data_IF_841966342837
#
_entry.id   IF_841966342837
#
_cell.length_a   1.000
_cell.length_b   1.000
_cell.length_c   1.000
_cell.angle_alpha   90.00
_cell.angle_beta   90.00
_cell.angle_gamma   90.00
#
_symmetry.space_group_name_H-M   'P 1'
#
loop_
_entity.id
_entity.type
_entity.pdbx_description
1 polymer ?
#
# COMPACT_ATOMS: atom_id res chain seq x y z
N UNK A 1 34.76 3.10 -8.37
CA UNK A 1 35.17 2.48 -9.11
C UNK A 1 35.21 1.80 -10.48
N UNK A 2 35.24 2.12 -11.70
CA UNK A 2 35.29 1.58 -12.54
C UNK A 2 36.79 0.15 -12.76
N UNK A 3 36.37 -0.81 -12.98
CA UNK A 3 37.43 -1.68 -13.44
C UNK A 3 38.50 -1.35 -14.77
N UNK A 4 39.10 -1.05 -14.63
CA UNK A 4 40.56 -0.81 -15.61
C UNK A 4 40.91 -1.79 -16.32
N UNK A 5 40.53 -2.11 -17.25
CA UNK A 5 41.31 -3.36 -18.23
C UNK A 5 42.56 -3.02 -18.36
N UNK A 6 43.47 -4.17 -17.67
CA UNK A 6 44.68 -4.35 -17.63
C UNK A 6 45.13 -3.88 -19.38
N UNK A 7 46.20 -3.11 -18.91
CA UNK A 7 46.68 -3.04 -20.53
C UNK A 7 47.58 -4.00 -20.48
N UNK A 8 47.27 -4.84 -21.71
CA UNK A 8 48.23 -5.75 -22.24
C UNK A 8 47.67 -7.10 -22.90
N UNK A 9 46.11 -7.30 -22.44
CA UNK A 9 45.86 -8.53 -22.68
C UNK A 9 44.18 -8.23 -23.53
N UNK A 10 44.17 -8.21 -24.87
CA UNK A 10 43.22 -8.05 -25.86
C UNK A 10 43.52 -9.56 -26.79
N UNK A 11 42.90 -10.60 -25.73
CA UNK A 11 42.77 -11.78 -26.79
C UNK A 11 42.02 -11.91 -28.34
N UNK A 12 42.59 -11.06 -28.95
CA UNK A 12 41.31 -10.79 -30.06
C UNK A 12 40.56 -10.11 -30.41
N UNK A 13 40.34 -9.41 -31.45
CA UNK A 13 39.36 -8.47 -31.68
C UNK A 13 37.56 -9.34 -31.58
N UNK A 14 37.66 -10.61 -31.46
CA UNK A 14 36.00 -11.23 -31.03
C UNK A 14 35.95 -11.09 -29.42
N UNK A 15 37.03 -11.30 -29.04
CA UNK A 15 37.06 -11.10 -27.31
C UNK A 15 36.82 -9.78 -26.95
N UNK A 16 37.28 -8.70 -27.54
CA UNK A 16 36.77 -7.33 -27.40
C UNK A 16 35.20 -6.77 -27.44
N UNK A 17 34.76 -7.85 -28.61
CA UNK A 17 33.49 -7.20 -29.36
C UNK A 17 32.83 -8.11 -28.48
N UNK A 18 32.78 -9.54 -27.71
CA UNK A 18 31.98 -9.85 -26.79
C UNK A 18 32.01 -9.35 -25.44
N UNK A 19 32.87 -8.80 -25.14
CA UNK A 19 33.03 -8.02 -23.52
C UNK A 19 32.34 -6.95 -23.59
N UNK A 20 32.42 -6.03 -25.28
CA UNK A 20 32.06 -5.08 -25.20
C UNK A 20 30.50 -5.52 -25.12
N UNK A 21 29.95 -6.27 -26.00
CA UNK A 21 28.26 -6.79 -26.40
C UNK A 21 27.85 -6.55 -24.76
N UNK A 22 28.29 -7.50 -24.08
CA UNK A 22 27.83 -7.69 -22.43
C UNK A 22 28.11 -6.63 -21.71
N UNK A 23 29.30 -6.06 -22.26
CA UNK A 23 29.22 -4.79 -21.16
C UNK A 23 28.08 -4.06 -21.43
N UNK A 24 27.56 -3.52 -23.03
CA UNK A 24 26.67 -2.48 -23.30
C UNK A 24 25.20 -3.32 -23.17
N UNK A 25 24.88 -4.65 -22.82
CA UNK A 25 24.04 -5.32 -22.01
C UNK A 25 23.50 -5.22 -21.00
N UNK A 26 25.04 -5.19 -20.07
CA UNK A 26 25.06 -4.93 -18.70
C UNK A 26 24.63 -3.22 -18.09
N UNK A 27 25.12 -2.61 -19.12
CA UNK A 27 24.88 -1.24 -18.78
C UNK A 27 23.54 -0.50 -19.16
N UNK A 28 22.85 -1.16 -20.37
CA UNK A 28 21.51 -0.74 -20.83
C UNK A 28 20.58 -1.84 -20.15
N UNK A 29 20.97 -2.81 -19.57
CA UNK A 29 19.87 -3.18 -18.71
C UNK A 29 19.93 -2.56 -17.27
N UNK A 30 20.99 -2.14 -16.69
CA UNK A 30 21.39 -1.79 -15.49
C UNK A 30 20.37 -0.45 -15.48
N UNK A 31 20.40 0.47 -16.44
CA UNK A 31 19.49 1.36 -16.56
C UNK A 31 18.11 1.51 -16.74
N UNK A 32 17.51 0.65 -17.39
CA UNK A 32 16.34 0.24 -17.77
C UNK A 32 15.79 -0.14 -16.69
N UNK A 33 16.63 -1.21 -15.72
CA UNK A 33 15.40 -1.49 -14.87
C UNK A 33 15.84 -0.79 -13.51
N UNK A 34 16.67 0.40 -13.25
CA UNK A 34 16.42 1.72 -12.46
C UNK A 34 15.34 1.81 -12.40
N UNK A 35 14.84 2.24 -13.49
CA UNK A 35 13.48 3.05 -14.56
C UNK A 35 12.03 2.29 -13.32
N UNK A 36 11.97 0.79 -13.81
CA UNK A 36 10.75 0.14 -13.20
C UNK A 36 10.80 0.57 -12.30
N UNK A 37 11.62 0.52 -11.15
CA UNK A 37 11.38 0.61 -9.62
C UNK A 37 10.74 2.32 -9.58
N UNK A 38 11.66 3.33 -10.07
CA UNK A 38 11.25 4.60 -9.98
C UNK A 38 9.69 4.69 -10.31
N UNK A 39 9.21 4.16 -11.52
CA UNK A 39 8.08 4.15 -11.85
C UNK A 39 6.80 3.66 -11.21
N UNK A 40 7.31 3.47 -10.17
CA UNK A 40 6.10 3.15 -8.84
C UNK A 40 5.73 4.25 -8.07
N UNK A 41 4.10 4.42 -8.49
CA UNK A 41 3.89 5.59 -7.61
C UNK A 41 2.67 5.24 -6.42
N UNK A 42 2.77 5.72 -5.81
CA UNK A 42 1.63 5.37 -4.62
C UNK A 42 0.39 6.13 -5.31
N UNK A 43 -0.70 5.72 -5.57
CA UNK A 43 -1.48 6.28 -6.07
C UNK A 43 -2.81 6.65 -4.86
N UNK A 44 -3.62 8.08 -5.64
CA UNK A 44 -4.47 8.34 -4.76
C UNK A 44 -5.92 7.19 -4.18
N UNK A 45 -5.92 7.53 -2.96
CA UNK A 45 -7.07 6.25 -2.25
C UNK A 45 -6.28 4.89 -2.63
N UNK A 46 -5.13 4.62 -2.95
CA UNK A 46 -4.15 3.17 -2.61
C UNK A 46 -3.52 3.02 -1.09
N UNK A 47 -4.30 1.90 -0.60
CA UNK A 47 -3.92 1.54 1.16
C UNK A 47 -2.21 1.77 0.90
N UNK A 48 -1.29 2.05 1.80
CA UNK A 48 0.07 1.65 2.01
C UNK A 48 0.97 0.28 1.51
N UNK A 49 -0.10 -0.68 2.18
CA UNK A 49 -0.33 -2.27 2.00
C UNK A 49 0.00 -2.35 0.44
N UNK A 50 -0.81 -2.00 -0.41
CA UNK A 50 -0.90 -2.36 -1.78
C UNK A 50 0.06 -1.55 -2.66
N UNK A 51 0.76 -0.62 -2.26
CA UNK A 51 1.54 0.29 -2.57
C UNK A 51 2.38 -0.78 -2.52
N UNK A 52 3.35 -0.71 -0.99
CA UNK A 52 4.34 -1.82 -0.96
C UNK A 52 4.17 -2.91 -1.59
N UNK A 53 2.90 -3.68 -1.62
CA UNK A 53 3.16 -5.23 -2.44
C UNK A 53 3.42 -4.72 -3.88
N UNK A 54 2.97 -3.58 -4.83
CA UNK A 54 3.52 -3.63 -5.96
C UNK A 54 4.87 -3.10 -6.24
N UNK A 55 4.94 -1.93 -5.36
CA UNK A 55 6.55 -1.79 -5.32
C UNK A 55 7.61 -3.05 -4.79
N UNK A 56 7.22 -3.97 -4.00
CA UNK A 56 7.71 -5.43 -3.92
C UNK A 56 7.83 -6.10 -5.10
N UNK A 57 7.07 -6.14 -5.57
CA UNK A 57 7.12 -7.15 -7.07
C UNK A 57 8.34 -6.36 -7.92
N UNK A 58 8.28 -5.07 -7.80
CA UNK A 58 9.62 -3.96 -9.06
C UNK A 58 10.20 -4.39 -8.83
N UNK A 59 10.57 -4.21 -6.67
CA UNK A 59 11.92 -4.40 -6.27
C UNK A 59 12.57 -5.92 -7.06
N UNK A 60 11.72 -7.09 -6.83
CA UNK A 60 12.27 -8.29 -7.12
C UNK A 60 12.63 -8.56 -8.40
N UNK A 61 12.15 -7.88 -9.68
CA UNK A 61 12.47 -8.01 -10.95
C UNK A 61 13.56 -6.83 -11.03
N UNK A 62 14.14 -6.37 -10.11
CA UNK A 62 15.43 -5.74 -10.27
C UNK A 62 16.54 -5.96 -8.58
N UNK A 63 16.98 -6.90 -8.94
CA UNK A 63 18.05 -8.08 -8.20
C UNK A 63 19.07 -7.29 -7.59
N UNK A 64 19.99 -6.18 -8.69
CA UNK A 64 21.11 -5.37 -9.36
C UNK A 64 20.22 -4.47 -8.16
N UNK A 65 19.73 -3.85 -7.60
CA UNK A 65 19.68 -2.39 -7.24
C UNK A 65 19.97 -2.39 -5.55
N UNK A 66 20.61 -1.41 -5.57
CA UNK A 66 21.13 -1.39 -3.89
C UNK A 66 20.33 -1.17 -3.33
N UNK A 67 20.75 -1.63 -2.06
CA UNK A 67 19.61 -0.66 -1.00
C UNK A 67 19.28 1.10 -0.64
N UNK A 68 19.97 1.40 -1.19
CA UNK A 68 19.96 3.21 -1.46
C UNK A 68 19.02 3.15 -2.39
N UNK A 69 18.79 2.75 -3.75
CA UNK A 69 18.24 3.02 -4.56
C UNK A 69 16.80 2.16 -4.22
N UNK A 70 16.99 1.62 -3.65
CA UNK A 70 15.55 0.70 -3.16
C UNK A 70 14.58 1.54 -2.12
N UNK A 71 15.74 2.44 -1.10
CA UNK A 71 15.07 3.26 -0.51
C UNK A 71 14.36 4.34 -0.90
N UNK A 72 15.46 5.57 -1.74
CA UNK A 72 14.98 6.61 -2.61
C UNK A 72 13.71 6.53 -3.68
N UNK A 73 13.95 5.49 -4.07
CA UNK A 73 12.91 4.91 -5.57
C UNK A 73 11.27 5.09 -4.49
N UNK A 74 11.66 3.86 -3.27
CA UNK A 74 10.44 4.18 -2.47
C UNK A 74 9.96 5.45 -2.16
N UNK A 75 10.62 6.10 -1.22
CA UNK A 75 10.58 7.33 -0.94
C UNK A 75 9.93 8.69 -1.83
N UNK A 76 10.40 8.46 -3.18
CA UNK A 76 9.84 9.35 -4.54
C UNK A 76 9.08 8.75 -4.71
N UNK A 77 8.54 7.19 -4.51
CA UNK A 77 7.23 7.32 -4.97
C UNK A 77 6.25 7.19 -4.17
N UNK A 78 6.01 7.69 -2.89
CA UNK A 78 5.19 7.97 -2.03
C UNK A 78 4.46 8.92 -1.98
N UNK A 79 2.86 9.25 -1.60
CA UNK A 79 2.01 9.89 -1.81
C UNK A 79 2.28 10.51 -0.75
N UNK A 80 2.05 12.38 -0.64
CA UNK A 80 1.92 12.62 0.21
C UNK A 80 1.16 12.00 1.59
N UNK A 81 1.46 12.11 3.05
CA UNK A 81 0.32 11.73 3.88
C UNK A 81 1.45 11.29 5.20
N UNK A 82 0.57 10.40 5.70
CA UNK A 82 1.05 10.42 7.02
C UNK A 82 2.54 10.04 7.07
N UNK A 83 2.89 8.51 6.69
CA UNK A 83 4.11 8.03 6.55
C UNK A 83 4.88 9.01 5.72
N UNK A 84 5.01 9.34 4.56
CA UNK A 84 5.57 10.59 3.99
C UNK A 84 6.27 11.15 5.14
N UNK A 85 5.35 11.72 5.61
CA UNK A 85 5.37 13.23 6.70
C UNK A 85 6.75 12.44 7.94
N UNK A 86 6.24 11.23 8.20
CA UNK A 86 7.48 10.28 8.85
C UNK A 86 8.55 10.29 8.68
N UNK A 87 8.55 9.70 7.36
CA UNK A 87 9.99 9.59 6.59
C UNK A 87 10.53 11.07 6.45
N UNK A 88 9.86 11.97 6.29
CA UNK A 88 10.63 13.62 6.57
C UNK A 88 10.91 14.02 7.88
N UNK A 89 10.37 13.20 8.75
CA UNK A 89 10.87 13.87 9.99
C UNK A 89 12.14 13.18 10.23
N UNK A 90 11.83 11.88 10.27
CA UNK A 90 12.67 10.99 10.71
C UNK A 90 13.53 10.29 9.24
N UNK A 91 14.63 10.98 8.59
CA UNK A 91 15.01 9.67 7.56
C UNK A 91 15.30 8.19 7.57
N UNK A 92 15.44 7.51 6.73
CA UNK A 92 15.81 6.10 6.81
C UNK A 92 16.53 5.93 5.56
N UNK A 93 17.93 4.85 5.61
CA UNK A 93 18.56 5.06 5.07
C UNK A 93 18.83 3.40 4.93
N UNK A 94 18.26 2.55 5.72
CA UNK A 94 18.25 1.33 5.46
C UNK A 94 16.64 0.42 4.69
N UNK A 95 16.68 0.26 3.78
CA UNK A 95 15.53 -0.42 3.38
C UNK A 95 14.84 -1.86 4.16
N UNK A 96 15.41 -2.80 4.57
CA UNK A 96 14.59 -3.48 5.57
C UNK A 96 13.92 -2.58 7.05
N UNK A 97 14.84 -1.09 7.55
CA UNK A 97 14.25 -0.60 8.34
C UNK A 97 13.17 -0.16 8.06
N UNK A 98 13.05 0.59 6.88
CA UNK A 98 11.52 1.49 6.17
C UNK A 98 10.94 0.57 6.07
N UNK A 99 11.22 -0.83 5.67
CA UNK A 99 9.59 -1.85 5.26
C UNK A 99 9.41 -2.16 7.33
N UNK A 100 9.76 -2.17 8.22
CA UNK A 100 9.51 -2.47 9.27
C UNK A 100 9.02 -1.61 9.85
N UNK A 101 8.95 -0.31 9.28
CA UNK A 101 8.27 0.70 9.39
C UNK A 101 6.87 0.82 8.80
N UNK A 102 6.99 0.79 7.63
CA UNK A 102 5.93 0.62 6.99
C UNK A 102 4.52 -0.13 7.46
N UNK A 103 5.36 -1.63 7.39
CA UNK A 103 4.42 -2.28 8.29
C UNK A 103 3.96 -1.77 9.48
N UNK A 104 4.54 -1.03 10.62
CA UNK A 104 3.61 -0.43 11.10
C UNK A 104 2.55 0.77 11.32
N UNK A 105 2.84 1.36 10.37
CA UNK A 105 1.40 2.17 9.56
C UNK A 105 0.58 1.72 8.79
N UNK A 106 1.11 0.32 8.14
CA UNK A 106 0.02 -0.60 7.92
C UNK A 106 -0.97 -0.75 8.97
N UNK A 107 -0.29 -1.29 10.29
CA UNK A 107 -1.24 -2.08 10.98
C UNK A 107 -2.48 -0.81 11.41
N UNK A 108 -1.65 0.34 11.43
CA UNK A 108 -2.59 1.73 12.10
C UNK A 108 -3.61 2.20 11.13
N UNK A 109 -2.91 1.62 9.86
CA UNK A 109 -4.26 2.55 8.76
C UNK A 109 -5.44 1.10 8.96
N UNK A 110 -5.06 -0.49 8.83
CA UNK A 110 -6.12 -1.64 9.02
C UNK A 110 -6.47 -1.24 10.33
N UNK A 111 -6.28 -1.08 11.46
CA UNK A 111 -7.03 -1.14 12.68
C UNK A 111 -8.13 0.53 12.48
N UNK A 112 -7.50 1.40 11.73
CA UNK A 112 -8.54 3.19 11.54
C UNK A 112 -9.51 2.36 10.57
N UNK A 113 -9.55 1.47 9.58
CA UNK A 113 -10.62 0.99 9.14
C UNK A 113 -11.33 0.31 9.43
N UNK A 114 -10.97 -0.75 10.28
CA UNK A 114 -11.51 -1.57 10.98
C UNK A 114 -12.86 -0.91 11.83
N UNK A 115 -11.97 -0.05 12.75
CA UNK A 115 -12.70 1.53 13.41
C UNK A 115 -13.79 1.94 12.65
N UNK A 116 -13.49 2.08 11.90
CA UNK A 116 -14.85 3.06 11.04
C UNK A 116 -16.13 2.15 10.65
N UNK A 117 -15.60 0.84 10.04
CA UNK A 117 -16.60 -0.41 9.91
C UNK A 117 -17.82 -0.55 10.64
N UNK A 118 -16.79 -0.87 12.18
CA UNK A 118 -17.67 -0.91 13.49
C UNK A 118 -18.46 0.11 13.92
N UNK A 119 -18.13 1.38 13.48
CA UNK A 119 -19.50 2.78 13.93
C UNK A 119 -20.24 2.67 12.44
N UNK A 120 -19.83 2.55 11.64
CA UNK A 120 -20.52 2.30 10.34
C UNK A 120 -22.13 1.59 10.37
N UNK A 121 -21.47 -0.02 10.73
CA UNK A 121 -22.49 -0.93 11.46
C UNK A 121 -23.39 -0.54 12.48
N UNK A 122 -22.83 0.20 13.56
CA UNK A 122 -23.67 0.65 14.93
C UNK A 122 -24.60 1.61 14.15
N UNK A 123 -24.39 2.27 13.11
CA UNK A 123 -25.25 3.35 12.90
C UNK A 123 -26.50 2.82 12.06
N UNK A 124 -26.20 2.07 11.73
CA UNK A 124 -27.51 0.93 10.47
C UNK A 124 -28.05 0.15 11.71
N UNK A 125 -27.91 -0.56 12.68
CA UNK A 125 -28.57 -1.20 13.79
C UNK A 125 -29.06 -0.22 14.73
N UNK A 126 -29.25 1.03 14.99
CA UNK A 126 -29.54 1.45 15.42
C UNK A 126 -30.76 2.35 14.59
N UNK A 127 -30.80 2.50 13.78
CA UNK A 127 -32.30 2.89 12.51
C UNK A 127 -33.05 1.94 12.77
N UNK A 128 -32.33 0.27 12.74
CA UNK A 128 -33.52 -0.57 12.34
C UNK A 128 -33.84 -0.52 13.79
N UNK A 129 -33.63 -0.71 14.86
CA UNK A 129 -34.45 -0.43 16.29
C UNK A 129 -35.14 0.12 16.48
N UNK A 130 -34.88 1.39 15.90
CA UNK A 130 -35.63 2.58 16.47
C UNK A 130 -37.07 2.60 15.52
N UNK A 131 -37.54 1.70 14.14
CA UNK A 131 -38.11 1.83 13.54
C UNK A 131 -39.52 0.80 14.08
N UNK A 132 -38.46 -0.32 14.64
CA UNK A 132 -39.22 -1.69 15.26
C UNK A 132 -40.09 -1.18 16.76
N UNK A 133 -39.62 -0.21 17.69
CA UNK A 133 -39.81 0.30 18.64
C UNK A 133 -40.98 1.00 18.56
N UNK A 134 -41.36 2.22 17.92
CA UNK A 134 -42.21 2.82 17.20
C UNK A 134 -43.78 2.16 16.75
N UNK A 135 -43.30 1.12 16.47
CA UNK A 135 -44.48 -0.11 15.49
C UNK A 135 -45.18 -0.37 16.62
N UNK A 136 -44.36 -1.04 18.18
CA UNK A 136 -45.02 -1.79 18.80
C UNK A 136 -46.01 -0.92 19.67
N UNK A 137 -45.60 0.64 20.09
CA UNK A 137 -46.57 1.36 20.92
C UNK A 137 -47.61 1.39 19.98
N UNK A 138 -48.32 1.68 18.89
CA UNK A 138 -49.09 1.97 18.80
C UNK A 138 -50.26 1.01 18.00
N UNK A 139 -49.94 -0.47 18.92
CA UNK A 139 -51.00 -1.23 18.46
C UNK A 139 -51.78 -1.68 19.45
N UNK A 140 -51.56 -1.23 21.05
CA UNK A 140 -52.32 -1.55 22.08
C UNK A 140 -53.19 -0.04 22.61
N UNK A 141 -53.16 1.10 21.80
CA UNK A 141 -53.83 1.92 22.06
C UNK A 141 -55.40 2.01 21.85
N UNK A 142 -55.82 1.03 20.83
CA UNK A 142 -56.69 1.05 20.09
C UNK A 142 -57.93 -0.32 20.66
N UNK A 143 -58.00 -0.70 22.07
CA UNK A 143 -58.94 -1.06 22.21
C UNK A 143 -60.49 -1.04 21.76
N UNK A 144 -61.21 -2.07 21.49
CA UNK A 144 -62.60 -1.56 20.85
C UNK A 144 -63.47 -1.38 22.09
N UNK A 145 -64.56 -0.27 22.70
CA UNK A 145 -65.43 -0.23 23.41
C UNK A 145 -65.91 -2.05 23.18
N UNK A 146 -66.59 -1.85 24.64
CA UNK A 146 -66.66 -3.93 24.74
C UNK A 146 -68.69 -2.84 24.55
N UNK A 147 -69.39 -3.41 23.94
CA UNK A 147 -70.57 -3.10 23.89
C UNK A 147 -71.28 -4.09 25.05
N UNK A 148 -71.97 -3.40 25.71
CA UNK A 148 -72.93 -4.26 26.61
C UNK A 148 -73.93 -5.20 26.28
N UNK A 149 -74.07 -6.24 26.03
CA UNK A 149 -75.08 -7.35 26.11
C UNK A 149 -75.77 -7.06 26.94
N UNK A 150 -77.25 -6.52 26.38
CA UNK A 150 -78.27 -6.70 27.36
C UNK A 150 -79.21 -8.08 27.48
N UNK A 151 -78.66 -8.62 28.65
CA UNK A 151 -79.38 -10.30 28.61
C UNK A 151 -81.63 -10.12 28.75
N UNK A 152 -81.67 -10.36 28.05
CA UNK A 152 -83.76 -10.50 28.61
C UNK A 152 -83.61 -11.90 29.03
#
# INVERSE_FOLDING_TARGET
MVQSIAVGVIGSFQESRSLFYINSLAVGSFERWSSVVFAIRHKDNEPLKEYLLRFNVAVLEVPSATQEVKTSAFSQGLLDGVFFKSLAKKPISKFGTLLARAAKYINIEDAQAAKKKNREGKIKETKEEGSSKKLRTDFWDKKPPLQRINVV
#
